data_IF_934988706267
#
_entry.id   IF_934988706267
#
_cell.length_a   1.000
_cell.length_b   1.000
_cell.length_c   1.000
_cell.angle_alpha   90.00
_cell.angle_beta   90.00
_cell.angle_gamma   90.00
#
_symmetry.space_group_name_H-M   'P 1'
#
loop_
_entity.id
_entity.type
_entity.pdbx_description
1 polymer ?
#
# COMPACT_ATOMS: atom_id res chain seq x y z
N UNK A 1 -83.69 43.45 23.83
CA UNK A 1 -82.97 44.00 24.76
C UNK A 1 -82.03 42.68 25.27
N UNK A 2 -80.77 42.39 25.27
CA UNK A 2 -80.18 41.69 25.74
C UNK A 2 -78.91 41.35 25.08
N UNK A 3 -77.80 41.85 25.53
CA UNK A 3 -76.43 41.67 24.14
C UNK A 3 -75.16 40.82 25.05
N UNK A 4 -74.75 39.75 24.15
CA UNK A 4 -74.33 38.46 24.46
C UNK A 4 -73.17 39.22 23.79
N UNK A 5 -72.25 39.33 24.81
CA UNK A 5 -70.71 39.43 24.40
C UNK A 5 -70.16 38.24 23.95
N UNK A 6 -69.63 37.87 22.82
CA UNK A 6 -68.35 36.82 22.49
C UNK A 6 -67.51 37.03 22.82
N UNK A 7 -66.74 36.36 23.58
CA UNK A 7 -65.12 36.03 23.80
C UNK A 7 -64.68 35.15 23.20
N UNK A 8 -63.79 35.62 22.36
CA UNK A 8 -62.67 35.18 21.82
C UNK A 8 -61.62 34.47 21.66
N UNK A 9 -61.29 33.58 22.18
CA UNK A 9 -60.44 33.08 22.62
C UNK A 9 -59.48 32.66 21.61
N UNK A 10 -58.43 33.41 21.59
CA UNK A 10 -57.14 33.15 20.91
C UNK A 10 -56.37 32.02 20.99
N UNK A 11 -56.42 30.92 20.51
CA UNK A 11 -55.30 29.30 20.97
C UNK A 11 -54.29 30.00 20.34
N UNK A 12 -53.09 30.47 21.06
CA UNK A 12 -51.88 30.47 20.27
C UNK A 12 -50.75 29.27 19.78
N UNK A 13 -51.14 28.51 18.99
CA UNK A 13 -49.93 27.02 18.62
C UNK A 13 -48.96 27.69 18.70
N UNK A 14 -48.02 27.00 19.71
CA UNK A 14 -46.51 27.41 19.72
C UNK A 14 -46.00 26.41 18.42
N UNK A 15 -45.63 26.71 18.08
CA UNK A 15 -44.83 25.67 16.67
C UNK A 15 -43.26 25.55 17.43
N UNK A 16 -42.99 24.69 17.87
CA UNK A 16 -41.54 24.58 18.34
C UNK A 16 -40.86 23.44 16.72
N UNK A 17 -40.12 24.11 16.59
CA UNK A 17 -39.34 23.36 15.47
C UNK A 17 -38.10 22.77 16.63
N UNK A 18 -38.44 21.48 16.35
CA UNK A 18 -37.29 20.38 16.49
C UNK A 18 -36.02 20.95 15.34
N UNK A 19 -35.43 20.71 15.83
CA UNK A 19 -34.21 21.29 15.36
C UNK A 19 -33.45 20.20 15.28
N UNK A 20 -33.60 19.45 14.10
CA UNK A 20 -32.03 18.32 13.89
C UNK A 20 -30.72 18.78 13.58
N UNK A 21 -30.33 18.32 14.54
CA UNK A 21 -28.78 18.40 14.20
C UNK A 21 -28.46 17.66 13.64
N UNK A 22 -27.74 17.56 12.46
CA UNK A 22 -27.05 16.54 11.44
C UNK A 22 -26.03 16.80 12.27
N UNK A 23 -25.86 15.52 13.00
CA UNK A 23 -24.31 15.35 13.53
C UNK A 23 -23.82 14.25 11.90
N UNK A 24 -23.44 15.34 10.88
CA UNK A 24 -22.65 14.35 9.75
C UNK A 24 -21.12 14.11 10.52
N UNK A 25 -21.44 13.44 10.68
CA UNK A 25 -20.18 11.99 11.14
C UNK A 25 -20.30 11.25 10.27
N UNK A 26 -19.51 11.73 8.80
CA UNK A 26 -19.26 10.90 7.85
C UNK A 26 -18.73 9.63 9.17
N UNK A 27 -19.05 8.42 8.12
CA UNK A 27 -18.39 7.15 9.23
C UNK A 27 -16.94 7.68 9.14
N UNK A 28 -16.26 6.90 10.57
CA UNK A 28 -14.71 7.45 10.21
C UNK A 28 -14.22 5.76 8.99
N UNK A 29 -13.23 6.54 8.35
CA UNK A 29 -12.79 5.51 7.41
C UNK A 29 -12.34 4.21 8.56
N UNK A 30 -12.90 3.22 8.70
CA UNK A 30 -12.20 1.62 9.05
C UNK A 30 -10.95 1.74 8.33
N UNK A 31 -10.04 2.02 8.70
CA UNK A 31 -8.37 1.59 7.81
C UNK A 31 -8.48 -0.16 8.76
N UNK A 32 -8.99 -0.92 7.36
CA UNK A 32 -8.84 -2.43 7.58
C UNK A 32 -7.26 -2.37 6.87
N UNK A 33 -6.04 -3.38 7.58
CA UNK A 33 -5.21 -3.88 7.47
C UNK A 33 -5.43 -5.01 6.22
N UNK A 34 -4.69 -4.83 4.93
CA UNK A 34 -5.00 -5.15 3.66
C UNK A 34 -4.06 -7.11 4.19
N UNK A 35 -4.93 -8.16 3.96
CA UNK A 35 -4.76 -9.50 4.14
C UNK A 35 -3.72 -9.51 2.88
N UNK A 36 -2.08 -9.51 3.45
CA UNK A 36 -0.99 -9.96 2.04
C UNK A 36 -0.44 -11.13 2.40
N UNK A 37 -1.05 -12.29 1.06
CA UNK A 37 -0.44 -14.14 1.23
C UNK A 37 0.72 -13.79 0.85
N UNK A 38 1.06 -13.01 -0.22
CA UNK A 38 1.79 -13.28 -1.62
C UNK A 38 2.46 -11.58 -2.47
N UNK A 39 3.65 -11.80 -2.01
CA UNK A 39 4.06 -10.52 -2.85
C UNK A 39 5.33 -11.05 -4.07
N UNK A 40 5.47 -10.67 -4.86
CA UNK A 40 6.12 -10.87 -6.07
C UNK A 40 7.28 -9.82 -6.93
N UNK A 41 8.02 -9.83 -6.54
CA UNK A 41 8.34 -8.76 -7.51
C UNK A 41 9.37 -9.31 -8.67
N UNK A 42 8.93 -8.95 -9.55
CA UNK A 42 9.77 -9.31 -10.93
C UNK A 42 10.49 -8.19 -11.55
N UNK A 43 11.83 -8.50 -11.87
CA UNK A 43 13.20 -7.97 -12.73
C UNK A 43 13.42 -8.21 -13.90
N UNK A 44 13.34 -7.00 -14.96
CA UNK A 44 13.56 -7.18 -16.32
C UNK A 44 14.61 -7.12 -16.45
N UNK A 45 15.68 -7.52 -17.23
CA UNK A 45 17.01 -6.75 -17.86
C UNK A 45 16.54 -6.07 -19.14
N UNK A 46 17.62 -5.10 -19.95
CA UNK A 46 17.37 -4.28 -20.94
C UNK A 46 17.17 -4.87 -21.89
N UNK A 47 16.62 -4.62 -22.73
CA UNK A 47 16.66 -5.58 -24.07
C UNK A 47 16.00 -6.98 -24.09
N UNK A 48 15.06 -7.10 -22.85
CA UNK A 48 14.17 -8.59 -22.62
C UNK A 48 15.10 -9.88 -22.59
N UNK A 49 14.56 -10.58 -22.08
CA UNK A 49 15.42 -11.51 -21.37
C UNK A 49 14.13 -12.90 -20.78
N UNK A 50 14.74 -13.44 -19.80
CA UNK A 50 14.12 -13.95 -18.41
C UNK A 50 13.77 -13.10 -17.20
N UNK A 51 12.84 -13.01 -17.00
CA UNK A 51 12.26 -12.73 -15.68
C UNK A 51 12.92 -12.83 -14.90
N UNK A 52 13.42 -12.35 -13.48
CA UNK A 52 14.04 -12.86 -12.86
C UNK A 52 13.07 -12.51 -11.80
N UNK A 53 12.13 -13.39 -10.68
CA UNK A 53 11.18 -12.86 -9.50
C UNK A 53 11.53 -13.29 -8.36
N UNK A 54 11.16 -12.74 -7.47
CA UNK A 54 11.74 -12.54 -5.60
C UNK A 54 10.40 -12.73 -5.48
N UNK A 55 9.99 -13.77 -4.62
CA UNK A 55 8.54 -13.87 -4.51
C UNK A 55 8.74 -14.72 -2.52
N UNK A 56 7.60 -13.72 -1.77
CA UNK A 56 7.21 -14.57 -0.72
C UNK A 56 5.83 -14.43 -0.50
N UNK A 57 5.82 -16.04 -0.04
CA UNK A 57 4.39 -16.71 -0.01
C UNK A 57 3.87 -17.25 0.95
N UNK A 58 2.78 -16.64 1.83
CA UNK A 58 2.30 -17.03 3.03
C UNK A 58 1.11 -17.31 3.44
N UNK A 59 0.53 -18.63 2.85
CA UNK A 59 -0.98 -19.03 2.89
C UNK A 59 -1.72 -19.31 4.10
N UNK A 60 -0.56 -19.24 5.19
CA UNK A 60 -1.65 -18.99 6.48
C UNK A 60 -1.29 -18.19 7.55
N UNK A 61 -0.68 -17.10 6.98
CA UNK A 61 -0.30 -15.54 7.84
C UNK A 61 -0.11 -16.10 9.02
N UNK A 62 -0.76 -15.22 10.14
CA UNK A 62 -0.73 -15.58 11.56
C UNK A 62 -0.16 -17.31 11.85
N UNK A 63 0.29 -18.32 10.92
CA UNK A 63 0.06 -19.84 11.06
C UNK A 63 1.16 -20.42 11.22
N UNK A 64 1.25 -21.55 11.42
CA UNK A 64 2.73 -22.17 12.15
C UNK A 64 3.97 -22.18 11.11
N UNK A 65 3.40 -22.27 9.66
CA UNK A 65 4.61 -22.02 9.32
C UNK A 65 4.79 -20.69 8.49
N UNK A 66 6.55 -21.32 8.25
CA UNK A 66 7.03 -19.58 7.49
C UNK A 66 7.22 -19.39 6.22
N UNK A 67 6.94 -17.43 5.64
CA UNK A 67 7.05 -17.81 4.41
C UNK A 67 7.76 -18.71 3.54
N UNK A 68 7.81 -18.74 2.27
CA UNK A 68 8.16 -19.52 1.32
C UNK A 68 8.66 -18.67 0.84
N UNK A 69 10.08 -18.47 0.78
CA UNK A 69 11.08 -17.17 0.40
C UNK A 69 11.64 -17.77 -0.96
N UNK A 70 11.83 -17.50 -2.30
CA UNK A 70 11.97 -18.08 -3.18
C UNK A 70 12.91 -16.49 -4.48
N UNK A 71 13.59 -17.00 -5.33
CA UNK A 71 14.79 -16.11 -6.19
C UNK A 71 14.83 -16.73 -7.15
N UNK A 72 14.09 -16.61 -8.52
CA UNK A 72 13.92 -17.43 -9.65
C UNK A 72 15.44 -17.61 -10.06
N UNK A 73 16.55 -16.76 -10.06
CA UNK A 73 17.56 -16.38 -10.51
C UNK A 73 18.87 -15.60 -10.16
N UNK A 74 19.92 -15.34 -10.37
CA UNK A 74 21.27 -14.41 -10.06
C UNK A 74 21.00 -13.07 -11.20
N UNK A 75 21.15 -12.02 -10.49
CA UNK A 75 20.93 -10.98 -11.27
C UNK A 75 22.54 -10.79 -12.10
N UNK A 76 22.47 -10.24 -12.96
CA UNK A 76 23.70 -9.98 -13.95
C UNK A 76 24.55 -8.49 -12.99
N UNK A 77 25.94 -8.75 -13.78
CA UNK A 77 26.38 -7.60 -12.97
C UNK A 77 26.84 -5.81 -13.77
N UNK A 78 26.45 -4.81 -13.33
CA UNK A 78 26.34 -3.49 -13.78
C UNK A 78 25.32 -3.80 -14.90
N UNK A 79 24.26 -4.06 -14.11
CA UNK A 79 22.96 -4.48 -15.05
C UNK A 79 22.17 -3.32 -14.31
N UNK A 80 21.11 -2.40 -14.97
CA UNK A 80 20.15 -1.87 -14.91
C UNK A 80 18.70 -2.73 -15.23
N UNK A 81 17.94 -2.89 -14.31
CA UNK A 81 16.75 -3.95 -14.40
C UNK A 81 15.22 -2.65 -14.39
N UNK A 82 14.40 -2.72 -15.07
CA UNK A 82 13.18 -2.51 -14.66
C UNK A 82 12.37 -3.37 -13.35
N UNK A 83 11.88 -3.04 -12.61
CA UNK A 83 11.27 -3.88 -11.60
C UNK A 83 9.83 -3.41 -11.79
N UNK A 84 9.03 -4.34 -10.92
CA UNK A 84 7.47 -4.40 -10.45
C UNK A 84 7.13 -5.00 -9.53
N UNK A 85 6.77 -4.85 -8.41
CA UNK A 85 5.79 -5.43 -7.24
C UNK A 85 4.28 -5.94 -7.29
N UNK A 86 3.83 -7.15 -7.12
CA UNK A 86 2.45 -7.34 -7.03
C UNK A 86 2.14 -7.98 -5.75
N UNK A 87 0.83 -7.47 -5.22
CA UNK A 87 0.83 -7.92 -3.99
C UNK A 87 -0.64 -8.51 -4.02
N UNK A 88 -0.89 -10.24 -3.48
CA UNK A 88 -2.54 -10.48 -3.64
C UNK A 88 -2.50 -11.34 -2.33
N UNK A 89 -3.53 -11.66 -1.69
CA UNK A 89 -4.55 -12.63 -1.10
C UNK A 89 -4.70 -13.59 -1.86
N UNK A 90 -4.24 -14.81 -1.55
CA UNK A 90 -4.47 -15.74 -1.70
C UNK A 90 -5.27 -16.88 -1.10
N UNK A 91 -5.94 -16.04 0.30
CA UNK A 91 -6.81 -17.00 0.94
C UNK A 91 -7.72 -17.73 0.50
N UNK A 92 -8.60 -16.23 -0.70
CA UNK A 92 -10.00 -17.13 -1.28
C UNK A 92 -9.73 -17.41 -2.97
N UNK A 93 -10.43 -18.16 -3.38
CA UNK A 93 -10.57 -18.16 -4.98
C UNK A 93 -11.38 -17.98 -6.01
N UNK A 94 -10.89 -16.88 -7.06
CA UNK A 94 -9.66 -16.35 -7.27
C UNK A 94 -9.25 -15.39 -6.18
N UNK A 95 -7.70 -15.17 -6.37
CA UNK A 95 -7.07 -14.66 -5.55
C UNK A 95 -7.22 -13.47 -5.84
N UNK A 96 -7.26 -12.16 -4.77
CA UNK A 96 -7.56 -10.58 -4.96
C UNK A 96 -6.39 -10.16 -5.49
N UNK A 97 -6.66 -9.47 -6.37
CA UNK A 97 -5.18 -8.23 -6.39
C UNK A 97 -5.74 -6.86 -5.83
N UNK A 98 -4.75 -7.10 -4.37
CA UNK A 98 -4.15 -5.98 -3.42
C UNK A 98 -2.91 -4.98 -3.73
N UNK A 99 -2.40 -5.29 -5.79
CA UNK A 99 -1.77 -4.22 -5.62
C UNK A 99 -2.67 -3.33 -6.32
N UNK A 100 -3.87 -3.69 -6.81
CA UNK A 100 -4.91 -2.45 -7.60
C UNK A 100 -5.46 -1.75 -6.51
N UNK A 101 -5.73 -2.26 -5.36
CA UNK A 101 -5.85 -1.49 -4.02
C UNK A 101 -5.00 -0.24 -3.58
N UNK A 102 -3.82 -0.91 -3.55
CA UNK A 102 -2.55 0.10 -3.48
C UNK A 102 -2.25 0.83 -4.49
N UNK A 103 -2.92 0.31 -5.63
CA UNK A 103 -3.13 1.77 -6.76
C UNK A 103 -4.31 2.66 -6.79
N UNK A 104 -5.13 2.45 -5.76
CA UNK A 104 -6.44 3.25 -6.04
C UNK A 104 -6.26 4.25 -4.73
N UNK A 105 -5.44 3.81 -3.83
CA UNK A 105 -5.14 4.44 -2.68
C UNK A 105 -3.83 4.85 -2.36
N UNK A 106 -3.42 5.38 -3.74
CA UNK A 106 -1.84 5.72 -4.09
C UNK A 106 -1.35 7.22 -3.19
N UNK A 107 -1.83 7.89 -2.46
CA UNK A 107 -1.77 8.74 -1.51
C UNK A 107 -1.92 8.33 0.07
N UNK A 108 -2.23 6.89 0.22
CA UNK A 108 -2.07 6.17 1.53
C UNK A 108 -1.14 4.97 1.69
N UNK A 109 -0.48 4.71 0.57
CA UNK A 109 0.50 2.89 0.32
C UNK A 109 1.61 4.08 -0.20
N UNK A 110 3.04 3.31 0.61
CA UNK A 110 4.14 3.13 -0.21
C UNK A 110 5.07 2.13 0.01
N UNK A 111 5.85 1.67 -1.24
CA UNK A 111 6.38 0.72 -1.43
C UNK A 111 8.20 1.29 -1.10
N UNK A 112 8.72 0.98 0.09
CA UNK A 112 10.28 1.37 0.13
C UNK A 112 10.91 -0.25 -0.24
N UNK A 113 12.29 0.27 -1.11
CA UNK A 113 13.39 -0.71 -1.46
C UNK A 113 14.54 -0.36 -0.13
N UNK A 114 15.17 -1.38 0.52
CA UNK A 114 15.74 -1.08 1.33
C UNK A 114 17.25 -2.08 0.60
N UNK A 115 18.18 -2.02 -0.58
CA UNK A 115 18.89 -2.51 -0.71
C UNK A 115 20.41 -2.27 -0.08
N UNK A 116 20.94 -3.52 -0.01
CA UNK A 116 22.55 -4.07 0.71
C UNK A 116 23.43 -4.42 -0.29
N UNK A 117 24.89 -5.00 0.22
CA UNK A 117 25.71 -5.17 -0.23
C UNK A 117 25.57 -4.23 -2.36
N UNK A 118 25.61 -5.62 -3.14
CA UNK A 118 26.57 -5.08 -4.61
C UNK A 118 24.83 -4.61 -5.23
N UNK A 119 23.64 -4.43 -4.59
CA UNK A 119 22.91 -3.67 -5.13
C UNK A 119 23.26 -1.94 -5.23
N UNK A 120 23.49 -0.97 -6.07
CA UNK A 120 23.88 0.06 -6.19
C UNK A 120 22.90 1.13 -6.20
N UNK A 121 21.74 1.31 -6.34
CA UNK A 121 20.70 2.00 -6.72
C UNK A 121 18.81 1.51 -6.58
N UNK A 122 18.40 2.46 -6.29
CA UNK A 122 16.69 2.45 -6.74
C UNK A 122 16.10 2.99 -6.80
N UNK A 123 15.32 3.27 -7.98
CA UNK A 123 14.63 4.46 -8.50
C UNK A 123 13.32 4.39 -8.48
N UNK A 124 12.80 4.95 -8.02
CA UNK A 124 11.35 5.14 -8.48
C UNK A 124 10.67 5.87 -9.76
N UNK A 125 10.02 4.83 -10.00
CA UNK A 125 9.51 4.79 -11.59
C UNK A 125 7.88 5.14 -11.52
N UNK A 126 7.31 5.45 -10.70
CA UNK A 126 5.82 5.77 -10.58
C UNK A 126 5.76 6.76 -9.55
N UNK A 127 4.68 7.69 -9.30
CA UNK A 127 4.22 8.42 -8.44
C UNK A 127 2.49 8.68 -7.70
N UNK A 128 2.43 8.91 -6.66
CA UNK A 128 1.44 9.07 -6.27
C UNK A 128 0.46 10.45 -7.13
N UNK A 129 -0.57 10.84 -6.74
CA UNK A 129 -1.37 12.04 -7.75
C UNK A 129 -1.12 13.51 -6.85
N UNK A 130 -0.05 13.12 -6.27
CA UNK A 130 0.72 14.26 -5.77
C UNK A 130 1.72 14.74 -5.98
N UNK A 131 2.40 13.71 -6.59
CA UNK A 131 3.96 13.48 -7.28
C UNK A 131 5.15 12.71 -6.16
N UNK A 132 4.54 12.03 -5.05
CA UNK A 132 5.65 11.49 -4.32
C UNK A 132 6.04 10.29 -4.61
N UNK A 133 6.64 9.31 -4.15
CA UNK A 133 7.19 7.82 -4.74
C UNK A 133 6.05 6.79 -4.51
N UNK A 134 5.32 5.82 -5.07
CA UNK A 134 4.34 5.11 -4.72
C UNK A 134 5.33 3.62 -4.61
N UNK A 135 6.01 3.47 -5.84
CA UNK A 135 7.12 2.08 -5.70
C UNK A 135 6.31 0.86 -6.35
N UNK A 136 5.29 0.73 -7.36
CA UNK A 136 5.01 -0.38 -7.70
C UNK A 136 6.04 -0.89 -8.61
N UNK A 137 6.37 0.64 -9.36
CA UNK A 137 7.57 0.68 -10.86
C UNK A 137 8.80 1.30 -9.94
N UNK A 138 9.31 0.42 -10.52
CA UNK A 138 10.96 0.74 -9.66
C UNK A 138 12.10 0.59 -11.00
N UNK A 139 13.30 1.12 -10.98
CA UNK A 139 14.85 1.08 -11.79
C UNK A 139 15.60 0.36 -10.02
N UNK A 140 15.96 -1.02 -10.76
CA UNK A 140 17.21 -1.23 -9.96
C UNK A 140 18.47 -1.57 -10.89
N UNK A 141 19.77 -1.17 -10.08
CA UNK A 141 21.05 -1.13 -10.82
C UNK A 141 21.67 -1.93 -9.09
N UNK A 142 22.64 -2.90 -10.26
CA UNK A 142 23.80 -3.95 -9.47
C UNK A 142 24.55 -3.26 -9.90
N UNK A 143 25.78 -3.85 -9.14
CA UNK A 143 27.44 -3.13 -9.34
C UNK A 143 28.30 -4.50 -9.67
N UNK A 144 29.08 -4.63 -9.09
CA UNK A 144 30.03 -5.98 -9.66
C UNK A 144 29.18 -7.03 -8.90
N UNK A 145 29.92 -8.00 -9.37
CA UNK A 145 29.41 -9.31 -9.07
C UNK A 145 29.77 -9.85 -7.60
N UNK A 146 28.39 -10.14 -6.71
CA UNK A 146 28.50 -10.46 -5.59
C UNK A 146 27.69 -11.05 -4.85
N UNK A 147 27.21 -10.85 -3.08
CA UNK A 147 26.38 -10.71 -2.37
C UNK A 147 25.43 -9.52 -2.38
N UNK A 148 24.04 -9.64 -2.35
CA UNK A 148 23.13 -9.01 -1.84
C UNK A 148 22.02 -8.69 -1.07
N UNK A 149 21.23 -8.26 -0.68
CA UNK A 149 20.02 -8.09 0.21
C UNK A 149 19.14 -7.19 -0.75
N UNK A 150 17.57 -7.50 -1.09
CA UNK A 150 16.98 -6.52 -0.96
C UNK A 150 15.57 -6.37 0.06
N UNK A 151 15.48 -5.61 1.46
CA UNK A 151 14.23 -5.60 1.64
C UNK A 151 13.39 -4.84 0.96
N UNK A 152 12.09 -5.38 1.22
CA UNK A 152 10.98 -4.61 -0.08
C UNK A 152 9.26 -4.21 1.43
N UNK A 153 9.12 -3.73 1.27
CA UNK A 153 8.27 -2.89 2.42
C UNK A 153 6.89 -2.30 1.71
N UNK A 154 5.41 -2.67 2.32
CA UNK A 154 4.72 -2.21 1.52
C UNK A 154 3.93 -1.09 3.27
N UNK A 155 4.34 0.13 2.64
CA UNK A 155 3.65 0.71 4.55
C UNK A 155 2.57 1.73 3.83
N UNK A 156 1.37 1.32 4.68
CA UNK A 156 0.27 1.80 5.16
C UNK A 156 -0.02 3.55 6.11
N UNK A 157 -0.42 4.45 5.34
CA UNK A 157 -0.15 5.79 6.09
C UNK A 157 0.90 6.41 6.14
N UNK A 158 2.04 6.68 5.29
CA UNK A 158 3.23 6.84 5.62
C UNK A 158 2.98 8.17 5.39
N UNK A 159 3.78 9.12 6.31
CA UNK A 159 3.69 10.45 6.13
C UNK A 159 4.28 10.94 4.59
N UNK A 160 3.77 11.81 3.96
CA UNK A 160 4.15 12.39 2.36
C UNK A 160 4.05 13.73 2.16
N UNK A 161 5.41 14.13 1.72
CA UNK A 161 6.81 13.29 1.20
C UNK A 161 7.62 12.75 2.50
N UNK A 162 8.41 12.13 2.18
CA UNK A 162 9.02 11.50 3.22
C UNK A 162 10.49 11.60 2.73
N UNK A 163 11.66 11.17 3.33
CA UNK A 163 13.11 11.34 3.03
C UNK A 163 13.86 9.84 2.58
N UNK A 164 12.57 8.93 2.00
CA UNK A 164 12.82 7.95 1.64
C UNK A 164 13.06 6.52 2.70
N UNK A 165 13.29 6.77 3.78
CA UNK A 165 13.57 5.86 5.17
C UNK A 165 12.06 5.40 5.51
N UNK A 166 11.98 4.56 6.20
CA UNK A 166 10.77 3.70 6.74
C UNK A 166 10.67 4.61 8.17
N UNK A 167 11.60 4.99 9.06
CA UNK A 167 11.99 5.96 10.08
C UNK A 167 11.07 7.50 9.94
N UNK A 168 11.64 7.89 8.76
CA UNK A 168 11.01 9.37 8.32
C UNK A 168 9.43 9.17 8.02
N UNK A 169 9.03 7.76 7.25
CA UNK A 169 7.90 8.11 6.71
C UNK A 169 6.71 7.27 7.74
N UNK A 170 7.19 6.29 9.15
CA UNK A 170 6.10 6.00 10.16
C UNK A 170 5.14 5.17 9.11
N UNK A 171 3.76 5.91 9.37
CA UNK A 171 2.73 4.78 9.29
C UNK A 171 2.51 3.32 9.53
N UNK A 172 2.30 2.28 8.90
CA UNK A 172 2.58 0.75 9.52
C UNK A 172 2.43 -0.04 8.28
N UNK A 173 3.06 -1.29 9.32
CA UNK A 173 3.67 -2.06 7.85
C UNK A 173 2.71 -3.13 7.35
N UNK A 174 2.24 -3.31 6.52
CA UNK A 174 1.29 -4.35 5.71
C UNK A 174 2.03 -5.45 5.51
N UNK A 175 3.20 -5.22 4.53
CA UNK A 175 4.08 -6.54 4.04
C UNK A 175 5.83 -6.13 4.46
N UNK A 176 6.47 -7.52 4.67
CA UNK A 176 8.10 -6.90 4.23
C UNK A 176 8.51 -8.24 4.25
N UNK A 177 9.43 -8.19 3.65
CA UNK A 177 10.37 -9.44 3.34
C UNK A 177 11.77 -8.74 2.96
N UNK A 178 13.05 -10.27 3.25
CA UNK A 178 13.84 -9.71 2.75
C UNK A 178 14.68 -10.84 1.80
N UNK A 179 14.95 -10.39 0.58
CA UNK A 179 15.51 -11.56 -0.18
C UNK A 179 17.07 -11.66 -0.42
N UNK A 180 17.43 -12.93 -0.39
CA UNK A 180 18.82 -12.77 -0.62
C UNK A 180 19.07 -13.04 -1.95
N UNK A 181 20.02 -12.19 -2.45
CA UNK A 181 20.49 -12.07 -4.21
C UNK A 181 22.10 -12.50 -3.89
N UNK A 182 22.07 -13.04 -5.53
CA UNK A 182 23.58 -13.46 -6.06
C UNK A 182 23.61 -12.69 -6.91
N UNK A 183 24.65 -11.57 -7.48
CA UNK A 183 25.03 -11.00 -8.73
C UNK A 183 26.54 -11.61 -9.02
N UNK A 184 26.29 -11.95 -10.49
CA UNK A 184 27.33 -12.68 -11.46
C UNK A 184 27.27 -12.10 -12.84
#
# INVERSE_FOLDING_TARGET
>A
MKTIKSLLLFAFIGLTFVACSDDDNAPEQINEEETITTMTVSLVAPGGGTTITLQSQDLDGDGPNAPVVTVSGNLAANTSYSGSVVFLDETDSPAEDITEEVEEEDDEHQVFYIPTGNITDITYDDVDGDGNPLGLAFTLETGDAGNATLAVTLVHEPKKPNDGTLADAGGETDFTETFQITIE
#
